data_IF_681928908008
#
_entry.id   IF_681928908008
#
_cell.length_a   1.000
_cell.length_b   1.000
_cell.length_c   1.000
_cell.angle_alpha   90.00
_cell.angle_beta   90.00
_cell.angle_gamma   90.00
#
_symmetry.space_group_name_H-M   'P 1'
#
loop_
_entity.id
_entity.type
_entity.pdbx_description
1 polymer ?
#
# COMPACT_ATOMS: atom_id res chain seq x y z
N UNK A 1 19.75 -58.82 -28.68
CA UNK A 1 20.49 -57.74 -29.01
C UNK A 1 19.54 -56.42 -29.12
N UNK A 2 18.31 -56.23 -30.11
CA UNK A 2 17.76 -55.58 -29.75
C UNK A 2 16.72 -54.94 -28.36
N UNK A 3 16.15 -56.13 -27.78
CA UNK A 3 15.50 -55.98 -26.29
C UNK A 3 16.38 -55.38 -25.42
N UNK A 4 17.73 -55.69 -25.45
CA UNK A 4 18.88 -55.05 -24.32
C UNK A 4 18.77 -53.99 -24.60
N UNK A 5 18.76 -53.55 -25.70
CA UNK A 5 18.95 -51.86 -26.17
C UNK A 5 17.65 -50.63 -25.79
N UNK A 6 16.70 -51.21 -26.06
CA UNK A 6 15.54 -50.29 -25.77
C UNK A 6 15.29 -50.91 -24.09
N UNK A 7 15.43 -52.08 -23.07
CA UNK A 7 15.45 -52.18 -21.29
C UNK A 7 16.70 -51.13 -21.12
N UNK A 8 17.79 -51.20 -21.70
CA UNK A 8 18.70 -50.05 -21.24
C UNK A 8 17.97 -48.54 -21.48
N UNK A 9 17.38 -48.26 -22.54
CA UNK A 9 16.98 -47.20 -22.90
C UNK A 9 15.77 -46.69 -21.81
N UNK A 10 15.12 -47.51 -21.43
CA UNK A 10 13.94 -47.49 -20.86
C UNK A 10 14.09 -47.13 -19.24
N UNK A 11 15.45 -48.11 -19.20
CA UNK A 11 15.68 -48.15 -17.51
C UNK A 11 16.61 -46.38 -17.17
N UNK A 12 17.51 -45.73 -18.66
CA UNK A 12 17.81 -44.25 -18.18
C UNK A 12 16.92 -43.68 -18.60
N UNK A 13 15.71 -43.60 -19.20
CA UNK A 13 14.70 -42.88 -19.41
C UNK A 13 14.01 -42.49 -18.13
N UNK A 14 13.46 -43.81 -17.18
CA UNK A 14 13.16 -43.40 -15.92
C UNK A 14 13.66 -42.99 -14.98
N UNK A 15 14.92 -43.22 -14.94
CA UNK A 15 15.99 -42.15 -14.31
C UNK A 15 15.95 -40.93 -14.05
N UNK A 16 15.85 -40.82 -15.22
CA UNK A 16 15.96 -39.23 -15.85
C UNK A 16 14.58 -38.33 -15.12
N UNK A 17 13.71 -39.49 -15.59
CA UNK A 17 12.18 -38.92 -15.41
C UNK A 17 12.16 -38.97 -13.74
N UNK A 18 12.10 -40.03 -12.71
CA UNK A 18 12.70 -39.70 -11.51
C UNK A 18 13.17 -38.67 -10.53
N UNK A 19 14.41 -38.12 -11.66
CA UNK A 19 15.22 -37.18 -11.15
C UNK A 19 14.63 -36.11 -11.50
N UNK A 20 13.99 -35.32 -12.57
CA UNK A 20 13.57 -34.43 -12.98
C UNK A 20 12.20 -34.49 -11.94
N UNK A 21 11.23 -35.42 -11.93
CA UNK A 21 9.95 -35.02 -11.13
C UNK A 21 10.55 -34.72 -9.73
N UNK A 22 11.53 -35.63 -8.89
CA UNK A 22 11.91 -34.68 -7.49
C UNK A 22 12.28 -33.84 -7.63
N UNK A 23 13.53 -33.12 -8.74
CA UNK A 23 13.73 -31.89 -8.65
C UNK A 23 12.06 -31.03 -8.67
N UNK A 24 11.57 -31.04 -9.58
CA UNK A 24 10.34 -30.23 -9.70
C UNK A 24 9.66 -30.22 -8.10
N UNK A 25 9.67 -31.13 -7.77
CA UNK A 25 9.02 -31.48 -6.46
C UNK A 25 9.26 -30.01 -5.51
N UNK A 26 10.90 -30.85 -5.54
CA UNK A 26 11.53 -29.80 -4.21
C UNK A 26 11.10 -28.47 -4.43
N UNK A 27 11.38 -27.90 -5.57
CA UNK A 27 10.99 -26.40 -6.25
C UNK A 27 9.74 -26.22 -5.59
N UNK A 28 8.87 -26.43 -5.84
CA UNK A 28 6.89 -26.70 -5.53
C UNK A 28 7.55 -26.20 -4.09
N UNK A 29 7.90 -27.56 -3.27
CA UNK A 29 7.94 -27.32 -1.89
C UNK A 29 8.61 -25.86 -1.56
N UNK A 30 10.01 -25.58 -2.09
CA UNK A 30 10.75 -24.44 -2.05
C UNK A 30 9.90 -23.11 -2.10
N UNK A 31 9.13 -23.20 -3.33
CA UNK A 31 8.16 -22.24 -3.77
C UNK A 31 6.91 -21.79 -2.78
N UNK A 32 6.58 -22.80 -2.26
CA UNK A 32 5.60 -22.62 -1.34
C UNK A 32 5.63 -22.05 0.05
N UNK A 33 6.86 -22.25 0.76
CA UNK A 33 7.97 -21.87 1.77
C UNK A 33 7.95 -20.45 1.85
N UNK A 34 8.67 -20.33 0.34
CA UNK A 34 8.93 -18.48 0.41
C UNK A 34 7.34 -18.07 0.02
N UNK A 35 6.83 -18.54 -0.44
CA UNK A 35 5.21 -17.79 -0.34
C UNK A 35 4.93 -17.47 1.15
N UNK A 36 4.39 -18.26 1.75
CA UNK A 36 4.01 -18.18 2.64
C UNK A 36 4.64 -17.33 3.77
N UNK A 37 6.32 -17.57 3.73
CA UNK A 37 6.79 -16.12 4.63
C UNK A 37 6.90 -14.88 4.14
N UNK A 38 6.42 -14.75 2.64
CA UNK A 38 6.19 -13.41 2.71
C UNK A 38 4.61 -13.05 2.39
N UNK A 39 3.99 -13.94 2.57
CA UNK A 39 2.53 -13.17 3.52
C UNK A 39 2.27 -13.51 4.41
N UNK A 40 2.97 -14.09 5.35
CA UNK A 40 3.18 -14.02 6.79
C UNK A 40 3.93 -12.16 7.44
N UNK A 41 5.28 -11.95 6.27
CA UNK A 41 5.76 -10.82 6.97
C UNK A 41 4.96 -9.70 6.65
N UNK A 42 4.05 -9.88 5.17
CA UNK A 42 3.10 -8.60 4.62
C UNK A 42 2.19 -8.23 5.54
N UNK A 43 1.78 -9.17 6.30
CA UNK A 43 0.49 -9.73 7.32
C UNK A 43 1.06 -8.78 8.51
N UNK A 44 2.91 -9.48 8.93
CA UNK A 44 3.10 -8.59 10.22
C UNK A 44 3.19 -7.71 9.97
N UNK A 45 3.64 -6.53 8.71
CA UNK A 45 4.12 -5.34 8.32
C UNK A 45 2.79 -4.28 8.31
N UNK A 46 1.66 -5.44 7.76
CA UNK A 46 0.01 -4.38 7.62
C UNK A 46 -0.75 -4.32 9.08
N UNK A 47 -0.10 -5.40 9.99
CA UNK A 47 -0.83 -5.05 11.33
C UNK A 47 -0.11 -3.76 11.94
N UNK A 48 1.32 -3.43 11.97
CA UNK A 48 2.10 -2.38 12.09
C UNK A 48 2.00 -1.27 11.41
N UNK A 49 1.42 -1.20 10.01
CA UNK A 49 0.45 -0.23 9.81
C UNK A 49 -0.40 0.14 9.70
N UNK A 50 -1.27 -0.87 10.20
CA UNK A 50 -3.23 -0.52 10.85
C UNK A 50 -2.82 0.15 12.19
N UNK A 51 -1.57 -0.18 13.63
CA UNK A 51 -1.74 0.82 14.56
C UNK A 51 -1.59 1.99 14.37
N UNK A 52 -0.96 2.87 13.33
CA UNK A 52 -0.94 4.16 12.48
C UNK A 52 -2.82 4.60 12.48
N UNK A 53 -3.60 3.58 12.13
CA UNK A 53 -4.93 3.80 12.05
C UNK A 53 -6.25 4.10 13.52
N UNK A 54 -5.16 3.28 14.42
CA UNK A 54 -6.14 2.86 15.56
C UNK A 54 -5.62 3.64 16.32
N UNK A 55 -4.42 3.99 16.82
CA UNK A 55 -3.81 4.54 17.67
C UNK A 55 -3.81 6.17 17.57
N UNK A 56 -5.37 6.92 17.39
CA UNK A 56 -5.15 8.56 17.61
C UNK A 56 -4.12 9.54 18.20
N UNK A 57 -3.62 10.34 18.13
CA UNK A 57 -2.58 11.51 18.03
C UNK A 57 -1.73 10.59 19.67
N UNK A 58 -1.14 9.79 18.79
CA UNK A 58 0.03 8.92 19.87
C UNK A 58 1.16 8.69 18.78
N UNK A 59 0.62 9.14 17.56
CA UNK A 59 2.07 9.08 16.60
C UNK A 59 2.47 10.23 15.64
N UNK A 60 2.47 11.67 16.31
CA UNK A 60 2.76 12.75 15.63
C UNK A 60 3.69 13.00 15.15
N UNK A 61 4.99 12.38 15.46
CA UNK A 61 6.15 12.53 15.98
C UNK A 61 6.82 12.32 14.39
N UNK A 62 8.15 12.95 13.93
CA UNK A 62 9.09 12.59 13.11
C UNK A 62 9.44 10.71 12.87
N UNK A 63 9.63 10.67 13.64
CA UNK A 63 10.53 8.82 13.96
C UNK A 63 8.99 8.22 13.51
N UNK A 64 8.02 8.17 13.96
CA UNK A 64 6.73 7.46 13.69
C UNK A 64 6.16 7.62 12.27
N UNK A 65 6.45 9.24 11.88
CA UNK A 65 6.36 9.23 10.16
C UNK A 65 7.59 8.68 9.28
N UNK A 66 8.69 8.77 9.54
CA UNK A 66 9.57 7.82 9.21
C UNK A 66 9.64 6.12 9.05
N UNK A 67 9.16 5.75 10.34
CA UNK A 67 8.84 4.62 10.37
C UNK A 67 7.56 3.60 10.01
N UNK A 68 6.99 4.49 9.54
CA UNK A 68 5.77 4.67 8.86
C UNK A 68 6.14 4.49 7.34
N UNK A 69 6.55 5.35 6.83
CA UNK A 69 6.96 5.33 5.28
C UNK A 69 7.84 4.17 4.97
N UNK A 70 8.90 3.91 6.14
CA UNK A 70 10.03 2.47 6.00
C UNK A 70 9.30 1.23 5.91
N UNK A 71 7.54 1.24 6.67
CA UNK A 71 7.08 0.45 6.99
C UNK A 71 6.37 -0.21 5.53
N UNK A 72 5.77 1.54 4.91
CA UNK A 72 4.78 0.93 3.68
C UNK A 72 5.89 0.78 2.88
N UNK A 73 7.16 1.51 2.60
CA UNK A 73 7.87 1.16 1.65
C UNK A 73 8.27 -1.04 1.73
N UNK A 74 8.80 -1.48 2.64
CA UNK A 74 9.05 -2.76 3.13
C UNK A 74 7.72 -3.51 2.11
N UNK A 75 6.64 -3.24 2.78
CA UNK A 75 5.19 -3.70 2.17
C UNK A 75 4.79 -3.28 0.68
N UNK A 76 5.31 -2.74 0.27
CA UNK A 76 5.14 -2.53 -1.32
C UNK A 76 6.48 -2.86 -2.09
N UNK A 77 7.42 -3.14 -1.57
CA UNK A 77 8.43 -4.01 -2.05
C UNK A 77 7.72 -5.49 -2.38
N UNK A 78 7.92 -5.96 -0.81
CA UNK A 78 7.34 -7.25 -0.88
C UNK A 78 6.14 -7.73 -1.67
N UNK A 79 4.97 -6.84 -1.77
CA UNK A 79 4.30 -6.67 -2.58
C UNK A 79 4.27 -6.79 -4.04
N UNK A 80 4.81 -6.07 -4.14
CA UNK A 80 5.30 -6.30 -5.84
C UNK A 80 6.30 -6.45 -6.41
N UNK A 81 7.09 -6.45 -5.43
CA UNK A 81 8.54 -7.31 -5.80
C UNK A 81 9.11 -8.59 -5.60
N UNK A 82 8.44 -9.14 -4.74
CA UNK A 82 8.16 -10.33 -3.85
C UNK A 82 7.96 -11.84 -5.12
N UNK A 83 7.96 -11.82 -6.19
CA UNK A 83 7.46 -12.18 -7.58
C UNK A 83 8.60 -12.61 -7.94
N UNK A 84 9.82 -11.38 -8.32
CA UNK A 84 11.07 -11.88 -9.31
C UNK A 84 11.54 -12.87 -9.30
N UNK A 85 12.29 -13.22 -7.72
CA UNK A 85 13.04 -14.49 -7.96
C UNK A 85 12.07 -15.96 -8.49
N UNK A 86 10.56 -15.59 -7.50
CA UNK A 86 9.44 -16.58 -7.22
C UNK A 86 9.08 -17.07 -9.10
N UNK A 87 9.21 -15.65 -9.76
CA UNK A 87 8.49 -16.02 -10.87
C UNK A 87 9.55 -16.85 -11.87
N UNK A 88 11.32 -16.04 -11.73
CA UNK A 88 12.10 -16.71 -12.43
C UNK A 88 12.06 -18.23 -12.04
N UNK A 89 12.25 -18.65 -10.95
CA UNK A 89 12.15 -20.13 -10.72
C UNK A 89 10.87 -21.11 -10.97
N UNK A 90 9.68 -20.09 -11.20
CA UNK A 90 8.77 -20.65 -11.67
C UNK A 90 8.52 -21.17 -12.95
N UNK A 91 8.98 -20.23 -13.42
CA UNK A 91 9.13 -20.05 -14.94
C UNK A 91 10.49 -21.02 -15.52
N UNK A 92 11.51 -21.25 -14.84
CA UNK A 92 12.55 -22.50 -14.97
C UNK A 92 11.87 -23.67 -14.91
N UNK A 93 11.09 -23.99 -13.70
CA UNK A 93 10.33 -25.33 -13.10
C UNK A 93 9.35 -25.93 -14.38
N UNK A 94 8.68 -24.90 -15.30
CA UNK A 94 7.82 -24.47 -15.68
C UNK A 94 8.49 -25.28 -17.40
N UNK A 95 9.55 -24.99 -17.69
CA UNK A 95 10.33 -24.57 -18.72
C UNK A 95 11.25 -26.13 -18.55
N UNK A 96 11.45 -26.84 -17.37
CA UNK A 96 11.76 -28.35 -17.11
C UNK A 96 10.38 -29.25 -17.51
N UNK A 97 9.86 -28.90 -16.84
CA UNK A 97 8.18 -30.02 -16.86
C UNK A 97 7.94 -30.31 -18.92
N UNK A 98 8.08 -29.07 -19.58
CA UNK A 98 7.82 -29.10 -20.68
C UNK A 98 8.77 -29.46 -21.40
N UNK A 99 10.05 -29.76 -21.34
CA UNK A 99 11.08 -30.83 -21.50
C UNK A 99 10.93 -31.98 -21.22
N UNK A 100 10.45 -32.47 -20.00
CA UNK A 100 10.31 -33.29 -19.68
C UNK A 100 9.00 -34.62 -20.63
N UNK A 101 7.78 -33.37 -20.86
CA UNK A 101 6.87 -33.97 -21.32
C UNK A 101 7.31 -34.09 -23.25
N UNK A 102 7.98 -33.08 -23.52
CA UNK A 102 8.53 -33.57 -25.48
C UNK A 102 9.62 -34.70 -25.15
N UNK A 103 10.46 -35.01 -23.92
CA UNK A 103 11.28 -36.19 -24.03
C UNK A 103 10.42 -37.49 -24.06
N UNK A 104 8.65 -37.98 -22.96
CA UNK A 104 7.87 -38.54 -23.59
C UNK A 104 7.43 -38.76 -25.05
N UNK A 105 7.18 -37.74 -25.13
CA UNK A 105 6.73 -38.03 -26.76
C UNK A 105 8.04 -38.34 -27.80
N UNK A 106 8.71 -38.29 -27.75
CA UNK A 106 10.41 -38.23 -28.37
C UNK A 106 9.97 -40.09 -28.16
N UNK A 107 10.25 -40.43 -26.99
CA UNK A 107 10.20 -41.98 -26.31
C UNK A 107 9.10 -42.79 -27.39
N UNK A 108 7.79 -42.31 -27.24
CA UNK A 108 6.62 -42.71 -27.57
C UNK A 108 7.01 -42.57 -29.43
N UNK A 109 7.91 -41.91 -30.14
CA UNK A 109 7.76 -42.04 -31.28
C UNK A 109 8.92 -43.40 -31.75
N UNK A 110 9.61 -43.12 -31.07
CA UNK A 110 10.31 -44.21 -30.99
C UNK A 110 10.04 -46.25 -31.29
N UNK A 111 9.22 -46.02 -30.18
CA UNK A 111 8.30 -47.40 -29.75
C UNK A 111 7.31 -47.64 -30.76
N UNK A 112 7.16 -46.56 -31.76
CA UNK A 112 6.09 -46.54 -33.01
C UNK A 112 6.28 -47.95 -33.83
N UNK A 113 5.29 -48.69 -34.03
CA UNK A 113 5.16 -49.79 -35.10
C UNK A 113 6.34 -49.58 -36.12
N UNK A 114 7.68 -50.25 -36.65
CA UNK A 114 7.20 -52.03 -36.58
C UNK A 114 7.90 -51.83 -35.48
N UNK A 115 8.87 -51.36 -34.35
CA UNK A 115 9.37 -51.67 -33.54
C UNK A 115 8.86 -52.24 -32.58
N UNK A 116 7.23 -52.27 -31.80
CA UNK A 116 6.94 -53.00 -30.90
C UNK A 116 5.66 -53.38 -31.32
N UNK A 117 4.75 -54.04 -30.44
CA UNK A 117 3.49 -54.61 -30.11
C UNK A 117 2.47 -53.48 -30.83
N UNK A 118 1.28 -54.15 -31.48
CA UNK A 118 0.61 -52.81 -31.14
C UNK A 118 -0.10 -52.41 -30.09
N UNK A 119 0.12 -53.80 -29.13
CA UNK A 119 -0.45 -53.27 -27.93
C UNK A 119 0.49 -52.87 -27.20
N UNK A 120 1.43 -53.25 -26.72
CA UNK A 120 2.34 -52.55 -26.22
C UNK A 120 2.47 -50.81 -26.47
N UNK A 121 2.24 -50.30 -27.46
CA UNK A 121 2.33 -49.38 -28.23
C UNK A 121 1.13 -48.39 -27.61
N UNK A 122 -0.17 -49.15 -27.42
CA UNK A 122 -1.67 -48.53 -26.98
C UNK A 122 -1.21 -48.31 -25.33
N UNK A 123 -0.72 -49.33 -24.89
CA UNK A 123 -0.38 -49.53 -23.25
C UNK A 123 0.60 -48.25 -23.41
N UNK A 124 1.87 -48.08 -23.51
CA UNK A 124 2.56 -46.88 -23.06
C UNK A 124 2.03 -45.69 -23.83
N UNK A 125 1.45 -45.30 -25.07
CA UNK A 125 0.82 -44.43 -25.26
C UNK A 125 -0.44 -43.52 -23.90
N UNK A 126 -1.08 -44.85 -23.31
CA UNK A 126 -2.01 -44.63 -22.50
C UNK A 126 -1.20 -44.30 -21.13
N UNK A 127 -0.08 -44.72 -20.93
CA UNK A 127 0.71 -44.21 -19.76
C UNK A 127 1.36 -42.94 -19.96
N UNK A 128 1.51 -41.73 -21.14
CA UNK A 128 2.03 -40.97 -21.39
C UNK A 128 1.29 -40.00 -21.43
N UNK A 129 0.15 -40.44 -22.05
CA UNK A 129 -1.37 -39.35 -21.78
C UNK A 129 -1.60 -38.87 -20.42
N UNK A 130 -1.51 -39.99 -19.52
CA UNK A 130 -1.51 -40.03 -17.96
C UNK A 130 -0.65 -39.19 -16.94
N UNK A 131 0.55 -39.78 -17.37
CA UNK A 131 1.91 -38.65 -16.94
C UNK A 131 1.70 -37.34 -17.28
N UNK A 132 1.01 -37.06 -18.67
CA UNK A 132 1.39 -35.49 -19.22
C UNK A 132 0.55 -34.84 -18.84
N UNK A 133 -1.10 -35.30 -18.31
CA UNK A 133 -2.32 -34.66 -17.87
C UNK A 133 -1.98 -34.10 -16.60
N UNK A 134 -1.24 -35.46 -15.61
CA UNK A 134 -0.45 -35.30 -13.95
C UNK A 134 0.15 -34.01 -13.81
N UNK A 135 1.08 -34.07 -14.74
CA UNK A 135 2.22 -33.11 -14.84
C UNK A 135 1.83 -31.44 -15.65
N UNK A 136 0.46 -31.54 -16.46
CA UNK A 136 0.02 -30.37 -16.59
C UNK A 136 -1.02 -29.52 -15.90
N UNK A 137 -1.78 -30.83 -14.56
CA UNK A 137 -2.18 -30.43 -13.80
C UNK A 137 -1.21 -29.49 -12.74
N UNK A 138 0.20 -30.10 -12.82
CA UNK A 138 0.76 -29.72 -11.31
C UNK A 138 0.94 -28.79 -12.11
N UNK A 139 1.73 -27.61 -13.32
CA UNK A 139 1.86 -26.39 -13.72
C UNK A 139 0.76 -26.14 -13.87
N UNK A 140 -0.38 -26.18 -13.79
CA UNK A 140 -1.94 -25.07 -13.42
C UNK A 140 -1.86 -24.90 -12.08
N UNK A 141 -1.47 -26.38 -11.15
CA UNK A 141 -1.58 -26.03 -9.82
C UNK A 141 -0.23 -24.68 -9.19
N UNK A 142 0.68 -25.08 -9.99
CA UNK A 142 2.11 -23.76 -9.19
C UNK A 142 1.67 -22.56 -10.06
N UNK A 143 1.21 -22.66 -11.56
CA UNK A 143 1.19 -20.99 -12.11
C UNK A 143 0.28 -20.96 -11.22
N UNK A 144 -1.40 -21.13 -10.18
CA UNK A 144 -2.45 -20.59 -9.55
C UNK A 144 -1.39 -19.73 -8.38
N UNK A 145 -0.73 -21.06 -7.65
CA UNK A 145 -0.13 -20.47 -6.42
C UNK A 145 1.23 -19.06 -6.59
N UNK A 146 1.92 -19.25 -8.01
CA UNK A 146 2.77 -17.90 -8.14
C UNK A 146 1.80 -16.72 -8.25
N UNK A 147 0.66 -16.69 -8.27
CA UNK A 147 -0.30 -15.12 -7.67
C UNK A 147 -0.71 -14.96 -6.28
N UNK A 148 0.57 -14.62 -5.66
CA UNK A 148 0.47 -14.27 -3.83
C UNK A 148 -0.82 -13.20 -3.95
N UNK A 149 -1.18 -12.14 -4.83
CA UNK A 149 -1.69 -11.51 -5.11
C UNK A 149 -3.56 -11.62 -4.53
N UNK A 150 -4.03 -12.71 -4.84
CA UNK A 150 -5.12 -13.80 -4.69
C UNK A 150 -5.17 -14.65 -3.29
N UNK A 151 -4.29 -14.85 -2.85
CA UNK A 151 -3.77 -15.71 -1.65
C UNK A 151 -3.69 -15.23 -0.79
N UNK A 152 -3.43 -13.65 -0.37
CA UNK A 152 -3.37 -12.99 1.00
C UNK A 152 -4.63 -12.42 1.47
N UNK A 153 -5.31 -11.83 0.76
CA UNK A 153 -6.44 -11.15 1.07
C UNK A 153 -6.04 -9.65 1.46
N UNK A 154 -4.97 -9.40 1.63
CA UNK A 154 -4.40 -8.01 2.04
C UNK A 154 -4.78 -7.48 0.52
N UNK A 155 -5.00 -5.66 0.97
CA UNK A 155 -4.60 -4.88 0.50
C UNK A 155 -3.56 -4.90 -0.60
N UNK A 156 -3.93 -3.85 -1.61
CA UNK A 156 -3.23 -3.16 -2.52
C UNK A 156 -2.23 -2.27 -1.40
N UNK A 157 -0.87 -2.12 -2.08
CA UNK A 157 -0.34 -0.93 -1.81
C UNK A 157 -1.06 0.67 -2.16
N UNK A 158 -1.65 0.80 -2.94
CA UNK A 158 -2.69 1.84 -3.51
C UNK A 158 -3.57 2.08 -2.69
N UNK A 159 -4.33 0.68 -2.46
CA UNK A 159 -5.56 0.36 -1.43
C UNK A 159 -5.36 1.03 -0.35
N UNK A 160 -4.37 0.74 0.78
CA UNK A 160 -3.56 1.60 1.84
C UNK A 160 -3.59 2.87 1.93
N UNK A 161 -2.90 3.30 0.91
CA UNK A 161 -3.29 5.16 0.54
C UNK A 161 -4.39 5.58 -0.28
N UNK A 162 -5.27 4.92 -0.35
CA UNK A 162 -6.66 5.42 -0.67
C UNK A 162 -7.51 5.89 0.35
N UNK A 163 -8.25 7.06 0.03
CA UNK A 163 -9.34 7.14 1.39
C UNK A 163 -10.70 6.52 1.32
N UNK A 164 -10.61 5.87 0.13
CA UNK A 164 -11.53 5.32 -0.41
C UNK A 164 -11.79 4.12 0.57
N UNK A 165 -11.03 3.47 0.83
CA UNK A 165 -10.32 1.64 1.26
C UNK A 165 -11.56 1.32 2.66
N UNK A 166 -12.72 0.72 2.08
CA UNK A 166 -13.30 0.00 3.70
C UNK A 166 -13.05 -1.27 4.12
N UNK A 167 -11.81 -1.47 3.54
CA UNK A 167 -10.62 -2.37 4.84
C UNK A 167 -10.33 -1.88 6.14
N UNK A 168 -10.07 -3.01 7.34
CA UNK A 168 -9.20 -2.73 8.73
C UNK A 168 -8.34 -1.82 8.56
N UNK A 169 -8.05 -0.32 7.77
CA UNK A 169 -7.09 0.32 7.76
C UNK A 169 -7.97 1.72 7.57
N UNK A 170 -7.84 2.96 8.36
CA UNK A 170 -8.41 4.24 8.18
C UNK A 170 -7.62 4.94 8.03
N UNK A 171 -7.78 5.17 6.68
CA UNK A 171 -6.38 5.76 5.74
C UNK A 171 -6.70 7.16 5.92
N UNK A 172 -7.87 8.04 6.39
CA UNK A 172 -7.93 9.20 6.89
C UNK A 172 -7.59 9.10 8.32
N UNK A 173 -7.65 8.46 9.15
CA UNK A 173 -6.70 8.79 10.11
C UNK A 173 -4.93 8.74 10.41
N UNK A 174 -4.56 7.84 9.19
CA UNK A 174 -3.22 8.47 8.83
C UNK A 174 -2.68 9.59 8.87
N UNK A 175 -3.28 9.80 7.60
CA UNK A 175 -2.85 11.07 6.65
C UNK A 175 -3.60 12.15 8.10
N UNK A 176 -4.52 12.27 8.76
CA UNK A 176 -4.34 12.95 9.67
C UNK A 176 -3.33 13.70 10.64
N UNK A 177 -2.90 12.60 11.10
CA UNK A 177 -1.74 12.40 11.44
C UNK A 177 -0.60 12.95 11.24
N UNK A 178 -0.04 12.33 9.46
CA UNK A 178 0.97 13.24 9.24
C UNK A 178 1.01 14.08 8.23
N UNK A 179 -0.19 14.70 8.30
CA UNK A 179 -0.36 15.75 7.41
C UNK A 179 0.53 16.95 7.84
N UNK A 180 1.08 17.85 6.83
CA UNK A 180 2.26 18.97 7.28
C UNK A 180 0.96 19.96 7.08
N UNK A 181 0.98 21.45 7.82
CA UNK A 181 0.24 22.21 7.16
C UNK A 181 1.65 23.48 6.32
N UNK A 182 1.82 24.25 5.42
CA UNK A 182 2.47 24.86 5.42
C UNK A 182 2.01 26.35 4.92
N UNK A 183 2.52 27.31 5.17
CA UNK A 183 2.21 28.55 5.18
C UNK A 183 2.92 29.51 4.22
N UNK A 184 3.05 30.03 3.07
CA UNK A 184 3.50 30.88 2.48
C UNK A 184 3.08 32.16 2.18
N UNK A 185 3.78 33.39 2.48
CA UNK A 185 3.32 34.67 2.13
C UNK A 185 3.30 34.82 0.68
N UNK A 186 2.62 35.53 -0.18
CA UNK A 186 2.74 36.54 -1.12
C UNK A 186 3.19 37.90 -1.53
N UNK A 187 4.27 38.11 -1.94
CA UNK A 187 4.68 39.45 -1.38
C UNK A 187 4.03 40.53 -1.92
N UNK A 188 3.61 40.39 -3.29
CA UNK A 188 3.11 41.37 -3.80
C UNK A 188 1.68 42.05 -3.83
N UNK A 189 1.15 41.31 -2.73
CA UNK A 189 -0.47 41.04 -2.68
C UNK A 189 -0.93 41.33 -1.15
N UNK A 190 -0.10 41.07 -0.28
CA UNK A 190 -0.04 41.13 1.03
C UNK A 190 -0.77 39.51 1.39
N UNK A 191 -0.74 38.53 0.70
CA UNK A 191 -1.52 37.20 0.94
C UNK A 191 -1.12 35.73 1.35
N UNK A 192 -1.50 35.26 1.69
CA UNK A 192 -1.01 34.14 1.86
C UNK A 192 -1.49 32.83 1.42
N UNK A 193 -0.66 31.71 1.06
CA UNK A 193 -1.04 30.35 0.61
C UNK A 193 -0.86 29.40 1.50
N UNK A 194 -1.90 28.46 1.69
CA UNK A 194 -1.99 27.42 2.46
C UNK A 194 -1.23 26.36 1.78
N UNK A 195 -0.63 25.30 2.06
CA UNK A 195 -0.91 23.87 1.56
C UNK A 195 -0.68 23.01 2.61
N UNK A 196 -1.01 21.66 2.01
CA UNK A 196 -0.72 20.36 2.84
C UNK A 196 0.10 19.59 2.33
N UNK A 197 1.09 18.69 3.31
CA UNK A 197 1.85 18.24 2.73
C UNK A 197 2.17 16.41 3.15
N UNK A 198 1.89 15.85 2.51
CA UNK A 198 1.93 13.94 3.35
C UNK A 198 3.27 13.22 3.38
N UNK A 199 4.08 12.54 3.00
CA UNK A 199 4.81 11.65 2.95
C UNK A 199 4.67 10.60 2.18
N UNK A 200 4.04 10.67 1.96
CA UNK A 200 3.16 9.65 0.97
C UNK A 200 2.16 10.09 -0.19
N UNK A 201 2.04 9.36 -1.83
CA UNK A 201 0.77 10.10 -2.75
C UNK A 201 -0.57 9.13 -2.28
N UNK A 202 -1.06 10.30 -1.04
CA UNK A 202 -2.31 9.62 -0.61
C UNK A 202 -3.25 10.15 -2.06
N UNK A 203 -4.43 9.64 -2.33
CA UNK A 203 -5.54 9.81 -3.23
C UNK A 203 -6.36 9.40 -2.49
N UNK A 204 -7.66 10.40 -3.36
CA UNK A 204 -9.38 10.31 -3.19
C UNK A 204 -9.76 10.45 -1.35
N UNK A 205 -8.93 11.73 -1.01
CA UNK A 205 -9.14 12.51 -0.07
C UNK A 205 -9.93 13.83 0.39
N UNK A 206 -11.28 14.24 -0.09
CA UNK A 206 -11.80 15.55 -0.26
C UNK A 206 -11.13 15.90 1.01
N UNK A 207 -11.07 17.41 1.03
CA UNK A 207 -10.57 18.39 2.27
C UNK A 207 -11.24 19.43 2.25
N UNK A 208 -12.43 19.44 3.37
CA UNK A 208 -13.05 20.62 3.41
C UNK A 208 -12.43 21.54 4.69
N UNK A 209 -12.14 23.27 4.43
CA UNK A 209 -11.01 23.38 5.87
C UNK A 209 -12.09 24.81 6.30
N UNK A 210 -11.67 25.43 7.38
CA UNK A 210 -12.16 26.33 8.12
C UNK A 210 -11.16 26.89 8.87
N UNK A 211 -10.77 27.97 8.38
CA UNK A 211 -9.62 28.46 8.82
C UNK A 211 -10.61 29.75 9.79
N UNK A 212 -9.74 29.62 10.60
CA UNK A 212 -10.34 30.03 12.16
C UNK A 212 -8.80 31.78 12.72
N UNK A 213 -9.63 33.06 12.52
CA UNK A 213 -8.21 34.03 12.38
C UNK A 213 -8.85 34.87 13.78
N UNK A 214 -8.56 34.51 14.76
CA UNK A 214 -8.87 35.90 15.77
C UNK A 214 -8.39 35.05 17.85
N UNK A 215 -7.72 35.15 17.66
CA UNK A 215 -6.78 34.56 19.13
C UNK A 215 -6.21 36.14 19.62
N UNK A 216 -6.79 36.60 20.65
CA UNK A 216 -5.60 37.37 21.74
C UNK A 216 -5.22 36.34 23.20
N UNK A 217 -5.99 35.07 23.38
CA UNK A 217 -5.88 34.29 24.12
C UNK A 217 -6.33 32.72 23.61
N UNK A 218 -5.33 31.91 23.17
CA UNK A 218 -5.29 30.60 22.56
C UNK A 218 -6.16 29.49 23.47
N UNK A 219 -6.38 30.11 24.71
CA UNK A 219 -7.17 28.71 25.55
C UNK A 219 -8.99 29.27 25.74
N UNK A 220 -8.96 30.17 25.11
CA UNK A 220 -10.39 30.62 25.48
C UNK A 220 -11.72 30.03 23.70
N UNK A 221 -11.81 29.06 23.63
CA UNK A 221 -13.03 28.74 22.48
C UNK A 221 -14.17 30.04 21.77
N UNK A 222 -13.80 30.67 22.66
CA UNK A 222 -15.70 31.91 22.59
C UNK A 222 -15.01 32.98 21.51
N UNK A 223 -13.71 33.28 21.23
CA UNK A 223 -13.23 34.14 20.34
C UNK A 223 -13.36 33.26 19.04
N UNK A 224 -12.99 32.37 18.82
CA UNK A 224 -12.55 31.32 17.44
C UNK A 224 -14.21 31.54 16.42
N UNK A 225 -15.69 32.08 16.77
CA UNK A 225 -16.70 31.63 16.03
C UNK A 225 -16.94 32.98 15.57
N UNK A 226 -16.16 34.04 15.87
CA UNK A 226 -16.26 35.28 15.02
C UNK A 226 -15.87 35.59 13.53
N UNK A 227 -14.62 34.76 13.20
CA UNK A 227 -13.99 34.95 12.12
C UNK A 227 -13.30 33.49 11.30
N UNK A 228 -14.52 33.02 10.63
CA UNK A 228 -14.29 32.01 10.19
C UNK A 228 -14.57 32.64 8.30
N UNK A 229 -12.96 31.66 7.68
CA UNK A 229 -12.83 31.37 6.87
C UNK A 229 -13.27 30.58 5.82
N UNK A 230 -14.33 30.47 5.25
CA UNK A 230 -14.42 28.97 4.62
C UNK A 230 -13.87 28.75 3.29
N UNK A 231 -12.64 27.61 2.84
CA UNK A 231 -12.21 28.19 1.96
C UNK A 231 -13.26 26.56 0.84
N UNK A 232 -12.59 26.88 -0.27
CA UNK A 232 -12.92 25.99 -0.91
C UNK A 232 -12.34 24.36 -0.90
N UNK A 233 -13.46 23.63 -0.86
CA UNK A 233 -13.27 22.14 -1.01
C UNK A 233 -12.47 21.57 -2.39
N UNK A 234 -11.26 20.50 -1.44
CA UNK A 234 -10.08 19.91 -2.73
C UNK A 234 -10.44 18.65 -2.93
N UNK A 235 -8.95 18.30 -3.50
CA UNK A 235 -9.40 16.57 -3.96
C UNK A 235 -7.91 16.36 -3.20
N UNK A 236 -7.15 15.76 -2.56
CA UNK A 236 -6.34 15.40 -2.02
C UNK A 236 -5.94 14.00 -3.44
N UNK A 237 -5.09 14.32 -4.52
CA UNK A 237 -4.88 13.35 -5.06
C UNK A 237 -2.98 13.51 -5.42
N UNK A 238 -2.30 12.25 -4.76
CA UNK A 238 -1.24 11.99 -4.68
C UNK A 238 -0.21 12.20 -5.98
N UNK A 239 -0.78 11.94 -6.89
CA UNK A 239 -0.53 11.76 -8.40
C UNK A 239 -0.35 13.17 -9.37
N UNK A 240 -0.54 13.88 -8.32
CA UNK A 240 -0.82 16.02 -8.46
C UNK A 240 0.42 16.89 -7.58
N UNK A 241 1.18 16.32 -7.46
CA UNK A 241 2.30 16.54 -6.33
C UNK A 241 3.04 18.13 -7.23
N UNK A 242 2.98 19.07 -6.18
CA UNK A 242 3.05 20.12 -6.85
C UNK A 242 4.28 20.46 -6.29
N UNK A 243 5.25 19.56 -5.59
CA UNK A 243 6.46 19.65 -5.42
C UNK A 243 7.74 20.25 -6.08
N UNK A 244 7.45 19.89 -7.43
CA UNK A 244 8.34 20.58 -8.40
C UNK A 244 8.14 21.96 -8.62
N UNK A 245 6.88 22.88 -8.72
CA UNK A 245 6.62 23.98 -8.99
C UNK A 245 6.96 24.68 -7.99
N UNK A 246 7.27 24.57 -6.84
CA UNK A 246 8.00 24.93 -5.60
C UNK A 246 9.47 24.38 -5.68
N UNK A 247 10.22 24.11 -6.64
CA UNK A 247 11.44 23.51 -6.17
C UNK A 247 12.92 24.66 -5.39
N UNK A 248 12.04 25.82 -5.42
CA UNK A 248 13.61 26.72 -5.03
C UNK A 248 13.72 26.85 -3.56
N UNK A 249 12.52 26.19 -2.38
CA UNK A 249 12.66 25.93 -1.32
C UNK A 249 12.89 25.02 -0.40
N UNK A 250 13.74 24.93 0.40
CA UNK A 250 14.17 24.07 1.39
C UNK A 250 13.12 22.89 1.86
N UNK A 251 13.16 21.81 1.55
CA UNK A 251 12.37 20.85 2.64
C UNK A 251 11.12 20.78 1.75
N UNK A 252 10.50 21.23 0.54
CA UNK A 252 9.53 20.97 -0.82
C UNK A 252 9.88 19.64 -1.53
N UNK A 253 10.60 18.56 -1.03
CA UNK A 253 11.38 17.15 -2.35
C UNK A 253 10.71 16.29 -1.20
N UNK A 254 10.36 16.66 -0.03
CA UNK A 254 10.16 15.39 1.32
C UNK A 254 8.78 15.05 1.15
N UNK A 255 7.70 15.54 1.02
CA UNK A 255 6.67 15.61 1.08
C UNK A 255 5.52 15.72 -0.44
N UNK A 256 4.90 15.47 -0.80
CA UNK A 256 3.75 15.29 -1.73
C UNK A 256 2.70 16.46 -1.33
N UNK A 257 2.83 17.71 -1.90
CA UNK A 257 2.57 19.19 -1.51
C UNK A 257 0.83 19.22 -2.19
N UNK A 258 0.00 19.56 -1.37
CA UNK A 258 -1.31 20.33 -2.11
C UNK A 258 -1.69 21.90 -2.13
N UNK A 259 -2.03 21.97 -2.77
CA UNK A 259 -2.59 23.94 -2.92
C UNK A 259 -4.38 23.49 -2.06
N UNK A 260 -4.41 24.10 -0.65
CA UNK A 260 -5.85 24.51 -0.24
C UNK A 260 -6.60 25.56 -0.79
N UNK A 261 -5.41 26.70 -0.43
CA UNK A 261 -6.10 27.97 -0.74
C UNK A 261 -4.81 29.35 -0.84
N UNK A 262 -5.05 30.05 -2.01
CA UNK A 262 -4.48 30.92 -2.28
C UNK A 262 -4.92 32.97 -1.83
N UNK A 263 -4.15 33.34 -2.18
CA UNK A 263 -4.61 35.22 -1.97
C UNK A 263 -5.31 35.34 -0.96
N UNK A 264 -5.57 34.39 0.49
CA UNK A 264 -6.38 34.54 1.67
C UNK A 264 -5.07 36.04 2.30
N UNK A 265 -6.03 36.62 3.23
CA UNK A 265 -5.39 37.82 3.66
C UNK A 265 -5.61 37.68 5.25
N UNK A 266 -4.64 37.66 5.77
CA UNK A 266 -4.53 37.54 7.71
C UNK A 266 -4.27 38.96 7.97
N UNK A 267 -5.43 38.90 9.15
CA UNK A 267 -4.91 40.87 9.75
C UNK A 267 -3.99 40.88 11.09
N UNK A 268 -3.00 41.35 10.83
CA UNK A 268 -1.84 41.24 11.73
C UNK A 268 -1.74 41.89 12.83
N UNK A 269 -2.98 42.35 13.14
CA UNK A 269 -3.27 42.64 14.69
C UNK A 269 -3.84 41.67 15.16
N UNK A 270 -3.88 40.11 14.80
CA UNK A 270 -4.63 39.20 15.64
C UNK A 270 -2.79 38.63 16.01
N UNK A 271 -2.92 37.90 17.11
CA UNK A 271 -1.75 37.00 17.51
C UNK A 271 -1.51 35.40 17.34
N UNK A 272 -2.73 34.85 17.30
CA UNK A 272 -2.27 33.50 16.63
C UNK A 272 -3.72 33.03 15.70
N UNK A 273 -3.04 32.14 14.88
CA UNK A 273 -4.20 31.42 13.86
C UNK A 273 -4.75 30.04 14.66
N UNK A 274 -5.51 29.37 14.23
CA UNK A 274 -6.02 28.00 14.02
C UNK A 274 -6.70 27.51 12.66
N UNK A 275 -5.93 26.56 12.11
CA UNK A 275 -6.45 25.73 11.09
C UNK A 275 -7.23 24.42 11.44
N UNK A 276 -8.71 24.48 11.02
CA UNK A 276 -9.22 22.77 11.13
C UNK A 276 -9.64 22.80 9.51
N UNK A 277 -9.27 21.47 9.61
CA UNK A 277 -9.25 20.93 7.99
C UNK A 277 -10.23 19.49 8.45
N UNK A 278 -11.32 19.62 7.74
CA UNK A 278 -12.25 18.11 7.78
C UNK A 278 -12.00 17.45 6.49
N UNK A 279 -11.37 16.59 6.86
CA UNK A 279 -11.15 15.60 5.85
C UNK A 279 -12.58 14.22 5.34
N UNK A 280 -12.76 14.08 4.75
CA UNK A 280 -13.84 13.52 4.07
C UNK A 280 -13.21 12.63 3.33
N UNK A 281 -14.13 10.96 3.28
CA UNK A 281 -14.04 10.33 2.38
C UNK A 281 -15.08 10.29 1.29
N UNK A 282 -15.12 10.07 -0.12
CA UNK A 282 -16.02 10.11 -1.06
C UNK A 282 -17.33 9.28 -1.28
N UNK A 283 -16.53 7.75 -0.28
CA UNK A 283 -17.33 6.40 -0.06
C UNK A 283 -17.98 6.20 1.01
N UNK A 284 -17.44 6.41 1.85
CA UNK A 284 -18.17 5.81 3.48
C UNK A 284 -18.86 6.93 4.27
N UNK A 285 -18.26 7.98 3.61
CA UNK A 285 -19.07 9.24 4.57
C UNK A 285 -18.20 9.93 5.72
N UNK A 286 -17.06 9.42 6.00
CA UNK A 286 -16.06 9.23 6.95
C UNK A 286 -15.84 10.45 6.97
N UNK A 287 -15.96 11.41 8.17
CA UNK A 287 -15.25 12.42 8.48
C UNK A 287 -14.14 12.69 9.60
N UNK A 288 -13.07 12.80 9.60
CA UNK A 288 -11.91 13.37 10.70
C UNK A 288 -11.53 14.91 10.16
N UNK A 289 -11.42 15.52 11.48
CA UNK A 289 -10.95 17.13 12.06
C UNK A 289 -9.51 16.96 12.49
N UNK A 290 -8.24 17.69 11.41
CA UNK A 290 -7.07 17.90 12.05
C UNK A 290 -7.07 19.03 12.25
N UNK A 291 -6.71 19.38 13.33
CA UNK A 291 -6.21 20.89 13.83
C UNK A 291 -5.35 21.33 13.80
N UNK A 292 -4.46 22.57 13.99
CA UNK A 292 -2.91 22.69 13.44
C UNK A 292 -3.41 24.27 14.90
N UNK A 293 -2.92 23.88 15.96
CA UNK A 293 -3.06 25.72 16.83
C UNK A 293 -2.13 25.98 16.89
N UNK A 294 -2.33 27.35 17.63
CA UNK A 294 -0.97 27.89 18.44
C UNK A 294 0.28 28.49 17.11
N UNK A 295 -0.29 29.00 16.17
CA UNK A 295 0.03 29.28 14.91
C UNK A 295 0.31 31.11 15.08
N UNK A 296 1.27 31.41 15.82
CA UNK A 296 2.08 32.91 15.69
C UNK A 296 1.72 33.50 14.71
N UNK A 297 0.94 35.08 14.13
CA UNK A 297 0.84 35.97 13.35
C UNK A 297 2.14 36.27 12.95
N UNK A 298 2.34 36.47 13.90
CA UNK A 298 3.96 37.38 13.94
C UNK A 298 4.87 36.81 12.85
N UNK A 299 4.68 35.55 13.36
CA UNK A 299 5.85 34.11 12.74
C UNK A 299 5.98 34.39 11.21
N UNK A 300 4.28 34.76 10.78
CA UNK A 300 3.95 34.50 9.52
C UNK A 300 4.43 36.07 8.78
N UNK A 301 4.65 36.94 9.31
CA UNK A 301 4.99 38.51 9.14
C UNK A 301 6.43 38.59 8.93
N UNK A 302 7.44 37.70 9.68
CA UNK A 302 8.85 37.92 9.83
C UNK A 302 9.62 37.07 9.03
N UNK A 303 9.04 35.95 8.60
CA UNK A 303 9.46 34.76 8.09
C UNK A 303 9.81 35.15 6.31
N UNK A 304 10.28 36.39 5.56
CA UNK A 304 10.35 36.60 4.29
C UNK A 304 10.58 35.03 3.44
N UNK A 305 11.63 34.16 3.84
CA UNK A 305 11.88 33.56 3.12
C UNK A 305 11.62 32.16 3.72
N UNK A 306 11.30 31.80 4.69
CA UNK A 306 11.26 30.45 5.49
C UNK A 306 9.66 30.06 5.55
N UNK A 307 9.12 29.45 4.89
CA UNK A 307 7.47 28.67 5.14
C UNK A 307 7.37 28.29 6.69
N UNK A 308 6.22 28.33 7.75
CA UNK A 308 6.41 27.73 8.44
C UNK A 308 5.77 26.39 8.12
N UNK A 309 6.64 25.60 8.66
CA UNK A 309 5.92 24.32 8.68
C UNK A 309 5.30 24.09 10.18
N UNK A 310 3.94 23.45 10.41
CA UNK A 310 3.28 23.20 11.02
C UNK A 310 2.95 21.73 11.09
N UNK A 311 2.93 20.83 12.47
CA UNK A 311 2.43 19.77 12.78
C UNK A 311 1.14 19.49 13.14
N UNK A 312 -0.06 18.91 12.96
CA UNK A 312 -1.33 18.88 13.51
C UNK A 312 -1.21 18.16 15.07
N UNK A 313 -1.94 19.24 15.92
CA UNK A 313 -1.81 18.94 17.17
C UNK A 313 -3.00 18.45 17.69
N UNK A 314 -4.15 17.66 16.68
CA UNK A 314 -5.20 16.87 17.86
C UNK A 314 -5.52 16.52 15.90
N UNK A 315 -5.93 15.23 16.00
CA UNK A 315 -6.99 14.50 15.38
C UNK A 315 -8.06 14.00 15.69
N UNK A 316 -9.48 14.30 15.12
CA UNK A 316 -10.74 14.10 15.91
C UNK A 316 -11.39 13.03 14.60
N UNK A 317 -12.12 12.27 15.40
CA UNK A 317 -13.11 11.61 14.25
C UNK A 317 -14.55 11.83 14.64
N UNK A 318 -15.19 12.92 13.61
CA UNK A 318 -16.18 13.47 13.39
C UNK A 318 -17.24 12.69 12.77
N UNK A 319 -17.53 11.37 12.84
CA UNK A 319 -18.54 10.66 11.98
C UNK A 319 -20.41 11.52 12.44
N UNK A 320 -20.79 11.43 11.29
CA UNK A 320 -22.21 12.66 11.15
C UNK A 320 -23.54 12.54 12.47
N UNK A 321 -22.98 11.41 13.33
CA UNK A 321 -23.64 10.43 14.37
C UNK A 321 -23.91 11.04 15.61
N UNK A 322 -22.06 11.38 15.87
CA UNK A 322 -21.90 11.12 17.21
C UNK A 322 -20.59 12.49 16.92
N UNK A 323 -20.26 13.46 17.55
CA UNK A 323 -19.09 13.83 18.14
C UNK A 323 -18.92 12.90 19.60
N UNK A 324 -17.95 12.03 19.11
CA UNK A 324 -17.28 11.25 20.07
C UNK A 324 -16.15 12.05 20.58
N UNK A 325 -16.16 13.09 21.58
CA UNK A 325 -15.59 14.01 22.54
C UNK A 325 -15.18 12.98 23.25
N UNK A 326 -14.22 11.66 23.36
CA UNK A 326 -13.53 10.50 23.71
C UNK A 326 -12.19 10.17 23.85
N UNK A 327 -11.52 10.10 24.38
CA UNK A 327 -10.04 10.07 24.63
C UNK A 327 -9.93 8.83 23.51
N UNK A 328 -9.00 9.55 22.38
CA UNK A 328 -8.48 8.29 21.27
C UNK A 328 -9.01 7.19 21.19
N UNK A 329 -10.44 7.20 20.47
CA UNK A 329 -10.90 5.66 20.32
C UNK A 329 -11.52 5.47 19.23
N UNK A 330 -11.26 4.50 18.52
CA UNK A 330 -11.92 4.39 17.08
C UNK A 330 -12.77 3.32 17.21
N UNK A 331 -14.00 3.62 16.20
CA UNK A 331 -15.28 2.65 15.87
C UNK A 331 -14.65 1.06 16.29
N UNK A 332 -13.47 0.89 15.79
CA UNK A 332 -12.68 -0.79 15.75
C UNK A 332 -12.18 -0.69 17.29
N UNK A 333 -11.95 0.04 17.97
CA UNK A 333 -11.68 -0.20 19.45
C UNK A 333 -13.17 -0.54 19.86
N UNK A 334 -13.91 0.44 20.08
CA UNK A 334 -15.19 0.50 20.43
C UNK A 334 -15.60 -1.60 19.90
N UNK A 335 -15.82 -1.49 19.05
CA UNK A 335 -15.99 -2.92 18.70
C UNK A 335 -15.61 -4.07 19.73
N UNK A 336 -14.01 -4.13 19.42
CA UNK A 336 -13.00 -4.99 20.04
C UNK A 336 -13.71 -4.77 21.62
N UNK A 337 -13.71 -3.60 22.40
CA UNK A 337 -14.47 -3.69 23.93
C UNK A 337 -15.55 -4.30 23.90
N UNK A 338 -16.50 -4.36 23.05
CA UNK A 338 -17.69 -5.33 22.84
C UNK A 338 -17.55 -6.29 22.91
N UNK A 339 -16.56 -6.70 22.14
CA UNK A 339 -16.50 -8.16 21.88
C UNK A 339 -15.83 -9.37 22.57
N UNK A 340 -15.12 -7.96 24.00
CA UNK A 340 -14.72 -9.13 25.29
C UNK A 340 -15.92 -9.24 26.24
#
# INVERSE_FOLDING_TARGET
>A
MQIENLSNLLAIAFGVISTIATLVGLIAIFLSFNMQQNVQKLRDIFWELSKYSRYINTHYNIEAEIHFFEQYTMYDQIYNNGSKLTKRTLTTATYSLVIMSLVFMIILLIIKPPASTLLEFIIATLFIVCVSSTLFLFIRLILFVGNIKKISDLPSPQEILNGNTQKNINTLVIVGQFLKLRIIRWYDKDTYQFLVGLPLPFTDIEVTNELYIGLDNPNEDDDYYSNIIHLPERIIDGKQNISSMYSPYEGFSDYYWFNLATDIRIDSNRDYLRVELSLTSSSNGEEITVQFDNIQIKDLFTSHLNPILVAPKHVYITNENTRLKGYNTTKEMVLDMLSD
#
